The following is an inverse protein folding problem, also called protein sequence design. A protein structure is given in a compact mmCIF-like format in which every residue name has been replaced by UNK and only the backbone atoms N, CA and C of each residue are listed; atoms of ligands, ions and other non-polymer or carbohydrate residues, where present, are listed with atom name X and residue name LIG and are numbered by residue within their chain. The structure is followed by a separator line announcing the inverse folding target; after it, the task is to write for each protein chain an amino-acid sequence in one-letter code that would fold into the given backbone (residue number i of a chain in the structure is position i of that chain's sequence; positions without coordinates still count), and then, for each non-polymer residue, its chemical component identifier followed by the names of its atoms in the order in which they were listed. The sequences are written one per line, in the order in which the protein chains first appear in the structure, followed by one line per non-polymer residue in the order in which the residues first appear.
data_IF_131949411509
#
_entry.id   IF_131949411509
#
_cell.length_a   1.000
_cell.length_b   1.000
_cell.length_c   1.000
_cell.angle_alpha   90.00
_cell.angle_beta   90.00
_cell.angle_gamma   90.00
#
_symmetry.space_group_name_H-M   'P 1'
#
loop_
_entity.id
_entity.type
_entity.pdbx_description
1 polymer ?
#
# COMPACT_ATOMS: atom_id res chain seq x y z
N UNK A 1 -49.29 -25.02 -23.78
CA UNK A 1 -48.30 -23.57 -23.82
C UNK A 1 -47.74 -22.76 -23.53
N UNK A 2 -46.51 -23.51 -23.07
CA UNK A 2 -45.74 -22.78 -22.11
C UNK A 2 -44.98 -21.26 -23.23
N UNK A 3 -45.59 -20.38 -23.31
CA UNK A 3 -44.70 -19.59 -24.17
C UNK A 3 -43.58 -18.98 -23.77
N UNK A 4 -42.45 -18.71 -25.04
CA UNK A 4 -41.15 -18.66 -24.90
C UNK A 4 -41.38 -17.13 -23.85
N UNK A 5 -42.02 -15.94 -24.34
CA UNK A 5 -42.37 -15.19 -23.04
C UNK A 5 -42.36 -15.31 -21.42
N UNK A 6 -42.51 -16.35 -21.09
CA UNK A 6 -42.62 -16.35 -19.89
C UNK A 6 -40.72 -16.40 -19.24
N UNK A 7 -40.40 -17.47 -19.50
CA UNK A 7 -38.76 -17.72 -19.20
C UNK A 7 -37.92 -16.67 -19.53
N UNK A 8 -38.29 -15.80 -20.97
CA UNK A 8 -37.30 -14.38 -21.32
C UNK A 8 -37.89 -13.44 -20.54
N UNK A 9 -39.08 -13.29 -20.26
CA UNK A 9 -39.15 -12.21 -19.63
C UNK A 9 -39.19 -12.31 -18.06
N UNK A 10 -38.89 -13.45 -17.24
CA UNK A 10 -38.31 -13.36 -16.04
C UNK A 10 -36.87 -13.68 -16.18
N UNK A 11 -36.02 -14.13 -17.09
CA UNK A 11 -34.84 -13.71 -18.06
C UNK A 11 -34.51 -12.34 -17.44
N UNK A 12 -35.38 -11.23 -18.31
CA UNK A 12 -35.00 -9.81 -18.50
C UNK A 12 -35.69 -8.84 -17.26
N UNK A 13 -36.26 -9.47 -16.81
CA UNK A 13 -36.49 -8.74 -14.89
C UNK A 13 -35.47 -9.33 -14.24
N UNK A 14 -34.60 -10.20 -13.91
CA UNK A 14 -33.98 -10.45 -12.87
C UNK A 14 -32.44 -9.82 -13.53
N UNK A 15 -32.47 -9.52 -14.99
CA UNK A 15 -31.39 -8.41 -15.25
C UNK A 15 -31.78 -7.14 -14.84
N UNK A 16 -32.82 -6.42 -14.85
CA UNK A 16 -33.10 -5.11 -14.79
C UNK A 16 -33.37 -5.29 -13.08
N UNK A 17 -33.76 -6.28 -12.44
CA UNK A 17 -33.42 -6.09 -11.09
C UNK A 17 -31.75 -6.18 -10.53
N UNK A 18 -31.01 -6.98 -11.22
CA UNK A 18 -29.41 -6.74 -11.00
C UNK A 18 -28.78 -5.59 -11.30
N UNK A 19 -29.05 -5.14 -12.37
CA UNK A 19 -28.71 -4.33 -12.85
C UNK A 19 -28.89 -2.46 -12.42
N UNK A 20 -29.97 -2.97 -11.22
CA UNK A 20 -30.76 -1.95 -10.09
C UNK A 20 -29.56 -1.40 -9.23
N UNK A 21 -29.23 -3.13 -8.78
CA UNK A 21 -28.52 -3.48 -7.59
C UNK A 21 -27.49 -2.94 -7.81
N UNK A 22 -26.39 -3.22 -8.86
CA UNK A 22 -25.36 -2.49 -9.06
C UNK A 22 -25.10 -1.44 -9.46
N UNK A 23 -26.48 -0.88 -9.14
CA UNK A 23 -26.32 0.58 -9.76
C UNK A 23 -26.70 1.35 -8.07
N UNK A 24 -27.28 0.65 -7.40
CA UNK A 24 -27.22 1.28 -6.13
C UNK A 24 -25.87 1.10 -5.48
N UNK A 25 -24.83 -0.15 -5.23
CA UNK A 25 -23.69 -0.57 -5.32
C UNK A 25 -22.78 0.71 -5.68
N UNK A 26 -22.63 0.98 -7.11
CA UNK A 26 -21.71 1.80 -7.85
C UNK A 26 -21.97 3.19 -7.16
N UNK A 27 -23.54 3.49 -6.86
CA UNK A 27 -24.15 4.64 -6.51
C UNK A 27 -23.30 5.58 -5.22
N UNK A 28 -23.48 4.32 -4.51
CA UNK A 28 -22.85 4.14 -2.82
C UNK A 28 -21.63 4.43 -2.63
N UNK A 29 -20.89 3.18 -3.71
CA UNK A 29 -19.17 2.98 -3.80
C UNK A 29 -18.93 4.78 -4.19
N UNK A 30 -19.10 5.22 -5.00
CA UNK A 30 -19.29 6.85 -5.80
C UNK A 30 -18.92 7.48 -4.77
N UNK A 31 -20.17 7.65 -4.07
CA UNK A 31 -20.70 8.39 -2.96
C UNK A 31 -19.56 7.95 -1.72
N UNK A 32 -19.34 6.96 -1.25
CA UNK A 32 -18.30 6.79 -0.05
C UNK A 32 -16.71 7.20 -0.37
N UNK A 33 -16.21 7.21 -1.67
CA UNK A 33 -15.13 7.41 -2.39
C UNK A 33 -14.88 8.89 -2.43
N UNK A 34 -16.20 9.76 -2.79
CA UNK A 34 -16.33 11.21 -3.08
C UNK A 34 -16.32 11.80 -1.70
N UNK A 35 -16.95 10.90 -0.81
CA UNK A 35 -16.96 11.59 0.90
C UNK A 35 -15.47 11.64 1.39
N UNK A 36 -14.74 10.31 1.16
CA UNK A 36 -13.62 10.06 1.58
C UNK A 36 -12.05 11.18 1.14
N UNK A 37 -12.43 12.14 -0.03
CA UNK A 37 -11.69 13.14 -0.43
C UNK A 37 -11.91 14.67 0.26
N UNK A 38 -11.45 15.08 1.58
CA UNK A 38 -11.51 15.93 2.11
C UNK A 38 -11.15 17.33 1.34
N UNK A 39 -10.02 17.09 -0.12
CA UNK A 39 -9.81 18.01 -0.23
C UNK A 39 -10.67 18.77 -1.84
N UNK A 40 -11.45 18.06 -2.53
CA UNK A 40 -12.57 18.57 -3.18
C UNK A 40 -13.45 19.66 -2.92
N UNK A 41 -14.24 20.33 -3.56
CA UNK A 41 -15.12 21.38 -3.57
C UNK A 41 -16.38 20.23 -3.80
N UNK A 42 -17.15 20.60 -2.60
CA UNK A 42 -18.65 19.58 -2.51
C UNK A 42 -19.55 20.31 -3.77
N UNK A 43 -19.45 20.85 -4.35
CA UNK A 43 -19.69 21.24 -5.78
C UNK A 43 -19.80 20.18 -6.78
N UNK A 44 -18.50 19.68 -6.81
CA UNK A 44 -17.98 18.80 -7.97
C UNK A 44 -18.28 17.66 -7.81
N UNK A 45 -18.96 17.24 -6.16
CA UNK A 45 -19.48 15.88 -5.64
C UNK A 45 -21.06 15.73 -6.40
N UNK A 46 -21.46 16.64 -6.66
CA UNK A 46 -23.27 16.74 -6.79
C UNK A 46 -23.30 16.19 -8.37
N UNK A 47 -22.54 17.15 -9.26
CA UNK A 47 -22.42 16.78 -10.81
C UNK A 47 -22.54 15.53 -11.07
N UNK A 48 -21.48 14.47 -10.54
CA UNK A 48 -21.03 13.47 -10.42
C UNK A 48 -21.98 12.31 -10.20
N UNK A 49 -22.71 13.00 -9.27
CA UNK A 49 -24.10 11.88 -8.45
C UNK A 49 -24.92 12.08 -9.94
N UNK A 50 -25.10 13.67 -10.24
CA UNK A 50 -26.18 13.56 -11.08
C UNK A 50 -25.65 12.95 -12.40
N UNK A 51 -24.27 13.01 -13.11
CA UNK A 51 -24.21 12.75 -14.12
C UNK A 51 -24.33 10.59 -14.42
N UNK A 52 -23.99 9.81 -13.29
CA UNK A 52 -23.98 8.59 -13.07
C UNK A 52 -25.66 8.20 -13.11
N UNK A 53 -26.71 8.97 -12.55
CA UNK A 53 -28.30 8.79 -12.65
C UNK A 53 -28.91 9.11 -14.28
N UNK A 54 -28.31 9.63 -15.09
CA UNK A 54 -28.12 9.51 -16.34
C UNK A 54 -27.73 8.93 -17.65
N UNK A 55 -26.84 9.02 -16.89
CA UNK A 55 -25.45 8.59 -17.99
C UNK A 55 -24.57 7.68 -17.51
N UNK A 56 -24.94 6.39 -17.45
CA UNK A 56 -24.01 5.52 -16.14
C UNK A 56 -22.58 4.85 -17.19
N UNK A 57 -22.66 4.83 -18.34
CA UNK A 57 -21.50 4.20 -19.16
C UNK A 57 -20.30 5.43 -19.61
N UNK A 58 -21.38 6.10 -19.88
CA UNK A 58 -20.12 7.64 -19.90
C UNK A 58 -20.06 8.17 -18.64
N UNK A 59 -20.33 8.15 -17.73
CA UNK A 59 -20.10 8.38 -16.41
C UNK A 59 -18.77 7.50 -15.73
N UNK A 60 -19.07 6.67 -16.21
CA UNK A 60 -17.82 5.54 -15.83
C UNK A 60 -16.80 5.80 -16.70
N UNK A 61 -16.76 5.80 -17.86
CA UNK A 61 -15.47 6.49 -18.65
C UNK A 61 -14.84 7.30 -18.29
N UNK A 62 -15.78 8.86 -18.32
CA UNK A 62 -15.05 10.24 -17.70
C UNK A 62 -14.44 10.29 -16.44
N UNK A 63 -14.54 9.11 -15.66
CA UNK A 63 -14.36 8.89 -13.84
C UNK A 63 -12.75 8.35 -14.00
N UNK A 64 -12.64 7.02 -15.15
CA UNK A 64 -10.93 6.54 -15.22
C UNK A 64 -10.34 7.37 -15.97
N UNK A 65 -11.05 8.21 -16.50
CA UNK A 65 -10.25 9.59 -17.30
C UNK A 65 -9.56 10.55 -16.48
N UNK A 66 -10.62 10.88 -15.16
CA UNK A 66 -10.29 11.91 -14.56
C UNK A 66 -9.97 11.47 -13.25
N UNK A 67 -9.67 10.14 -12.73
CA UNK A 67 -9.32 9.51 -11.76
C UNK A 67 -7.67 9.18 -11.81
N UNK A 68 -7.95 8.60 -13.27
CA UNK A 68 -6.99 7.47 -13.50
C UNK A 68 -5.41 7.93 -12.69
N UNK A 69 -4.91 9.57 -12.65
CA UNK A 69 -3.60 10.02 -12.62
C UNK A 69 -3.27 9.59 -10.95
N UNK A 70 -4.08 9.22 -10.01
CA UNK A 70 -3.93 9.38 -8.76
C UNK A 70 -3.52 8.27 -8.25
N UNK A 71 -3.00 6.76 -8.75
CA UNK A 71 -2.72 5.74 -8.64
C UNK A 71 -0.76 5.80 -8.79
N UNK A 72 -0.78 6.04 -9.79
CA UNK A 72 1.14 6.43 -10.11
C UNK A 72 1.71 7.51 -8.93
N UNK A 73 1.37 8.12 -8.92
CA UNK A 73 1.69 8.97 -7.77
C UNK A 73 1.89 8.82 -6.45
N UNK A 74 1.02 8.07 -6.23
CA UNK A 74 0.74 7.11 -4.72
C UNK A 74 1.66 5.99 -5.39
N UNK A 75 1.85 5.38 -6.24
CA UNK A 75 2.64 4.01 -6.11
C UNK A 75 4.15 4.54 -5.75
N UNK A 76 4.43 5.27 -6.37
CA UNK A 76 6.05 5.75 -6.57
C UNK A 76 6.24 6.92 -5.18
N UNK A 77 5.26 7.87 -4.40
CA UNK A 77 5.66 7.94 -3.02
C UNK A 77 5.54 7.09 -2.02
N UNK A 78 5.07 5.83 -1.98
CA UNK A 78 5.15 4.76 -1.51
C UNK A 78 6.86 3.80 -1.28
N UNK A 79 6.75 3.63 -2.67
CA UNK A 79 8.20 3.04 -2.90
C UNK A 79 9.16 3.95 -2.27
N UNK A 80 9.39 5.00 -2.53
CA UNK A 80 10.30 5.93 -1.90
C UNK A 80 10.47 6.49 -0.41
N UNK A 81 9.18 6.14 0.45
CA UNK A 81 9.18 6.12 1.91
C UNK A 81 9.41 4.86 2.36
N UNK A 82 9.32 3.98 1.92
CA UNK A 82 10.31 2.46 2.74
C UNK A 82 11.33 2.13 2.11
N UNK A 83 11.85 2.59 1.07
CA UNK A 83 13.67 2.47 1.03
C UNK A 83 13.61 4.04 1.90
N UNK A 84 13.26 5.16 2.37
CA UNK A 84 14.13 5.89 3.06
C UNK A 84 14.04 5.28 4.87
N UNK A 85 12.77 4.63 5.14
CA UNK A 85 13.19 3.85 6.47
C UNK A 85 13.56 2.61 6.69
N UNK A 86 13.67 2.01 5.81
CA UNK A 86 14.64 0.94 6.04
C UNK A 86 16.00 0.83 5.96
N UNK A 87 16.91 2.48 5.02
CA UNK A 87 17.76 3.07 4.72
C UNK A 87 18.04 3.43 6.17
N UNK A 88 17.53 4.29 6.99
CA UNK A 88 17.72 4.95 8.30
C UNK A 88 17.75 3.39 9.61
N UNK A 89 17.11 2.58 8.84
CA UNK A 89 16.78 1.61 10.71
C UNK A 89 17.87 1.14 9.82
N UNK A 90 18.94 0.24 8.87
CA UNK A 90 20.12 0.11 8.34
C UNK A 90 21.13 0.82 9.12
N UNK A 91 21.10 2.02 8.62
CA UNK A 91 21.81 2.76 9.18
C UNK A 91 21.89 2.94 10.80
N UNK A 92 21.14 3.51 11.33
CA UNK A 92 21.32 3.02 12.91
C UNK A 92 21.27 1.72 13.42
N UNK A 93 21.35 0.51 13.01
CA UNK A 93 21.58 -0.64 13.22
C UNK A 93 23.32 -0.06 13.16
N UNK A 94 24.03 -0.09 12.13
CA UNK A 94 24.92 0.17 11.67
C UNK A 94 25.97 0.90 12.08
N UNK A 95 25.50 2.01 12.57
CA UNK A 95 26.33 3.34 13.91
C UNK A 95 25.85 2.50 15.32
N UNK A 96 24.79 1.26 15.77
CA UNK A 96 24.97 0.96 17.34
C UNK A 96 25.76 -0.14 17.47
N UNK A 97 26.66 -0.37 16.61
CA UNK A 97 27.76 -1.37 16.66
C UNK A 97 29.02 -0.95 16.10
N UNK A 98 29.52 -0.15 17.02
CA UNK A 98 30.86 0.81 17.06
C UNK A 98 31.77 -0.59 16.59
N UNK A 99 33.15 -0.29 16.21
CA UNK A 99 33.89 -1.50 15.84
C UNK A 99 34.56 -1.47 17.35
N UNK A 100 34.72 -0.75 18.59
CA UNK A 100 35.20 -0.11 19.23
C UNK A 100 34.27 -0.82 20.43
N UNK A 101 32.87 -0.84 20.20
CA UNK A 101 32.31 -0.98 21.50
C UNK A 101 31.86 -2.95 21.01
N UNK A 102 31.93 -3.43 19.77
CA UNK A 102 32.32 -5.03 19.79
C UNK A 102 33.81 -5.36 20.02
N UNK A 103 34.82 -4.53 20.31
CA UNK A 103 36.23 -4.83 20.84
C UNK A 103 36.29 -4.66 22.29
N UNK A 104 35.39 -3.78 23.00
CA UNK A 104 35.00 -3.92 24.16
C UNK A 104 34.26 -5.23 24.92
N UNK A 105 33.49 -5.04 23.94
CA UNK A 105 32.61 -6.68 24.56
C UNK A 105 33.41 -8.00 24.59
N UNK A 106 34.19 -8.24 23.43
CA UNK A 106 34.99 -9.09 23.24
C UNK A 106 36.02 -9.17 24.62
N UNK A 107 36.53 -7.97 25.28
CA UNK A 107 37.38 -8.17 25.89
C UNK A 107 37.02 -8.34 27.53
N UNK A 108 35.48 -7.95 27.23
CA UNK A 108 34.86 -8.40 28.75
C UNK A 108 34.53 -10.44 28.90
N UNK A 109 34.62 -10.86 27.50
CA UNK A 109 34.73 -12.20 27.42
C UNK A 109 35.69 -12.58 27.76
N UNK A 110 37.47 -12.48 27.79
CA UNK A 110 38.12 -12.42 27.58
C UNK A 110 38.73 -12.23 29.43
N UNK A 111 38.09 -11.64 30.12
CA UNK A 111 38.28 -10.99 31.52
C UNK A 111 37.27 -11.74 31.90
N UNK A 112 36.19 -12.47 31.65
CA UNK A 112 35.19 -13.55 32.24
C UNK A 112 36.10 -15.09 31.94
N UNK A 113 36.55 -15.32 31.14
CA UNK A 113 37.42 -16.61 30.81
C UNK A 113 36.81 -17.18 29.83
N UNK A 114 35.80 -16.58 28.96
CA UNK A 114 34.75 -17.39 28.36
C UNK A 114 35.50 -18.20 27.03
N UNK A 115 36.14 -16.93 26.30
CA UNK A 115 37.19 -17.08 25.42
C UNK A 115 38.93 -16.49 25.77
N UNK A 116 39.36 -17.56 25.01
CA UNK A 116 40.71 -17.73 25.30
C UNK A 116 41.57 -16.27 24.13
N UNK A 117 42.91 -15.96 24.80
CA UNK A 117 43.88 -14.53 24.20
C UNK A 117 43.53 -14.47 22.48
N UNK A 118 43.63 -15.67 22.18
CA UNK A 118 43.98 -15.89 20.38
C UNK A 118 42.45 -15.33 19.97
N UNK A 119 41.43 -16.29 20.70
CA UNK A 119 39.83 -15.75 19.95
C UNK A 119 39.84 -14.42 19.83
N UNK A 120 40.22 -13.74 21.09
CA UNK A 120 40.00 -12.35 21.35
C UNK A 120 40.96 -11.18 20.14
N UNK A 121 41.85 -12.03 19.83
CA UNK A 121 42.90 -11.11 19.17
C UNK A 121 42.48 -11.21 17.60
N UNK A 122 41.39 -12.51 17.38
CA UNK A 122 40.63 -12.80 16.37
C UNK A 122 39.40 -11.82 15.92
N UNK A 123 38.77 -12.25 16.87
CA UNK A 123 37.49 -11.20 17.20
C UNK A 123 38.16 -9.65 16.81
N UNK A 124 39.43 -8.90 17.55
CA UNK A 124 39.69 -7.69 17.30
C UNK A 124 40.28 -7.02 15.96
N UNK A 125 40.82 -8.38 15.71
CA UNK A 125 41.39 -8.16 13.99
C UNK A 125 39.94 -7.51 13.25
N UNK A 126 38.95 -8.63 13.02
CA UNK A 126 37.83 -8.48 12.71
C UNK A 126 37.01 -7.49 12.83
N UNK A 127 36.80 -7.09 13.96
CA UNK A 127 36.08 -5.84 13.85
C UNK A 127 37.06 -4.85 13.53
N UNK A 128 37.92 -4.17 13.50
CA UNK A 128 38.93 -3.50 12.90
C UNK A 128 39.28 -3.59 10.98
N UNK A 129 38.01 -4.60 10.73
CA UNK A 129 37.85 -4.97 9.12
C UNK A 129 39.67 -5.22 8.93
N UNK A 130 40.32 -6.01 9.31
CA UNK A 130 41.72 -6.55 8.80
C UNK A 130 41.11 -8.21 7.99
N UNK A 131 41.43 -8.33 6.80
CA UNK A 131 41.13 -9.53 6.24
C UNK A 131 41.99 -10.69 7.25
N UNK A 132 41.45 -11.71 7.83
CA UNK A 132 42.58 -12.95 8.44
C UNK A 132 42.99 -13.30 7.41
#
# INVERSE_FOLDING_TARGET
MFDDYGFWSVLWSVFWIFALVAYLFALFSVIADLFSDHQLSGWWKAVWVFCLVFVPFLTVLVYLIARGPGMQERAELRLNRDQRNFDDYIRKISHSTSPADEITKARALLDQGTISPQEYEALKARALGQPG
#
